data_IF_358076641975
#
_entry.id   IF_358076641975
#
_cell.length_a   1.000
_cell.length_b   1.000
_cell.length_c   1.000
_cell.angle_alpha   90.00
_cell.angle_beta   90.00
_cell.angle_gamma   90.00
#
_symmetry.space_group_name_H-M   'P 1'
#
loop_
_entity.id
_entity.type
_entity.pdbx_description
1 polymer ?
#
# COMPACT_ATOMS: atom_id res chain seq x y z
N UNK A 1 -9.35 11.50 -9.96
CA UNK A 1 -10.96 11.10 -9.83
C UNK A 1 -11.76 10.68 -10.56
N UNK A 2 -12.12 12.42 -10.72
CA UNK A 2 -13.40 11.90 -12.39
C UNK A 2 -12.90 10.93 -13.55
N UNK A 3 -12.07 10.83 -13.66
CA UNK A 3 -11.61 9.65 -14.89
C UNK A 3 -11.93 8.55 -14.14
N UNK A 4 -11.71 7.77 -12.80
CA UNK A 4 -12.03 7.06 -12.21
C UNK A 4 -13.49 6.41 -12.35
N UNK A 5 -14.12 7.50 -11.86
CA UNK A 5 -15.82 7.32 -11.61
C UNK A 5 -16.40 7.50 -13.19
N UNK A 6 -15.85 7.91 -14.26
CA UNK A 6 -16.57 7.53 -15.59
C UNK A 6 -16.54 6.02 -16.03
N UNK A 7 -14.76 5.80 -15.53
CA UNK A 7 -14.66 4.19 -15.85
C UNK A 7 -15.14 3.36 -15.11
N UNK A 8 -15.97 3.49 -14.27
CA UNK A 8 -17.00 2.57 -12.91
C UNK A 8 -18.63 3.02 -13.62
N UNK A 9 -18.96 4.02 -14.42
CA UNK A 9 -19.99 4.37 -14.34
C UNK A 9 -20.62 3.09 -15.18
N UNK A 10 -21.57 2.10 -14.35
CA UNK A 10 -22.59 1.30 -14.72
C UNK A 10 -22.11 0.37 -13.98
N UNK A 11 -21.02 0.02 -12.92
CA UNK A 11 -20.80 -1.07 -12.24
C UNK A 11 -21.75 -0.78 -11.01
N UNK A 12 -22.50 -2.34 -11.08
CA UNK A 12 -23.15 -2.08 -9.87
C UNK A 12 -22.83 -1.72 -8.12
N UNK A 13 -21.51 -2.35 -8.69
CA UNK A 13 -20.53 -2.69 -6.87
C UNK A 13 -19.46 -2.10 -7.04
N UNK A 14 -18.78 -1.57 -6.28
CA UNK A 14 -17.50 -0.94 -6.52
C UNK A 14 -17.02 -0.68 -5.38
N UNK A 15 -17.43 -1.66 -4.36
CA UNK A 15 -16.71 -2.07 -2.89
C UNK A 15 -17.18 -3.34 -2.55
N UNK A 16 -16.32 -3.80 -2.37
CA UNK A 16 -17.13 -5.51 -1.46
C UNK A 16 -16.23 -5.30 -0.10
N UNK A 17 -16.88 -6.15 0.51
CA UNK A 17 -16.52 -6.74 2.00
C UNK A 17 -16.38 -8.11 2.12
N UNK A 18 -15.61 -8.48 2.60
CA UNK A 18 -15.22 -10.09 2.98
C UNK A 18 -15.28 -10.40 4.07
N UNK A 19 -16.15 -11.09 4.63
CA UNK A 19 -15.32 -12.00 6.01
C UNK A 19 -14.89 -13.14 5.80
N UNK A 20 -13.85 -13.06 6.41
CA UNK A 20 -12.47 -14.15 6.30
C UNK A 20 -12.67 -14.51 7.51
N UNK A 21 -12.90 -14.39 8.94
CA UNK A 21 -13.23 -15.05 9.80
C UNK A 21 -14.30 -14.69 11.01
N UNK A 22 -14.86 -15.02 11.64
CA UNK A 22 -15.87 -14.11 12.68
C UNK A 22 -15.08 -13.04 13.18
N UNK A 23 -16.22 -12.35 12.53
CA UNK A 23 -15.72 -10.87 13.26
C UNK A 23 -14.29 -9.67 12.55
N UNK A 24 -13.80 -10.54 11.28
CA UNK A 24 -12.72 -10.49 10.78
C UNK A 24 -13.13 -9.88 9.27
N UNK A 25 -12.89 -8.77 8.73
CA UNK A 25 -13.33 -8.40 7.58
C UNK A 25 -12.03 -7.63 6.69
N UNK A 26 -11.91 -7.81 5.26
CA UNK A 26 -11.59 -6.92 4.30
C UNK A 26 -11.96 -6.56 3.50
N UNK A 27 -12.01 -5.38 3.34
CA UNK A 27 -13.00 -4.31 2.32
C UNK A 27 -11.47 -4.47 0.81
N UNK A 28 -12.59 -4.60 -0.19
CA UNK A 28 -11.90 -4.36 -1.14
C UNK A 28 -12.76 -3.35 -2.28
N UNK A 29 -11.95 -3.12 -3.29
CA UNK A 29 -12.17 -1.67 -4.20
C UNK A 29 -12.12 -2.38 -5.52
N UNK A 30 -12.99 -1.78 -6.47
CA UNK A 30 -13.25 -2.00 -7.58
C UNK A 30 -12.47 -1.43 -8.49
N UNK A 31 -11.05 -1.98 -9.41
CA UNK A 31 -10.10 -1.02 -9.71
C UNK A 31 -10.97 -1.24 -11.30
N UNK A 32 -10.52 -0.67 -11.92
CA UNK A 32 -11.53 -0.78 -13.71
C UNK A 32 -10.30 -1.58 -14.58
N UNK A 33 -10.88 -1.93 -15.87
CA UNK A 33 -9.70 -2.00 -16.82
C UNK A 33 -9.36 -0.89 -17.47
N UNK A 34 -8.27 -1.07 -18.00
CA UNK A 34 -7.95 0.60 -18.69
C UNK A 34 -6.62 0.03 -19.46
N UNK A 35 -6.17 1.80 -20.14
CA UNK A 35 -4.43 1.83 -20.45
C UNK A 35 -4.19 2.69 -19.91
N UNK A 36 -2.30 2.83 -19.06
CA UNK A 36 -1.37 3.54 -18.95
C UNK A 36 -0.65 3.57 -19.45
N UNK A 37 0.81 4.58 -19.12
CA UNK A 37 1.93 4.66 -19.09
C UNK A 37 2.50 4.38 -17.97
N UNK A 38 2.88 2.62 -17.93
CA UNK A 38 3.59 2.92 -16.80
C UNK A 38 5.37 2.83 -16.31
N UNK A 39 5.75 3.48 -15.19
CA UNK A 39 7.54 3.56 -15.02
C UNK A 39 7.34 5.32 -15.12
N UNK A 40 8.26 5.75 -14.94
CA UNK A 40 8.15 7.63 -14.97
C UNK A 40 9.51 7.61 -15.51
N UNK A 41 9.80 8.77 -16.28
CA UNK A 41 11.64 8.87 -16.62
C UNK A 41 11.89 10.39 -15.59
N UNK A 42 11.22 10.63 -14.38
CA UNK A 42 11.50 11.08 -13.45
C UNK A 42 11.75 10.27 -11.80
N UNK A 43 11.66 9.44 -12.13
CA UNK A 43 11.90 8.39 -10.70
C UNK A 43 13.29 7.17 -11.15
N UNK A 44 13.72 6.09 -10.35
CA UNK A 44 14.59 5.64 -9.87
C UNK A 44 15.22 4.91 -11.92
N UNK A 45 16.37 4.45 -12.13
CA UNK A 45 16.57 3.67 -13.58
C UNK A 45 15.79 2.45 -14.29
N UNK A 46 15.13 1.61 -12.69
CA UNK A 46 14.21 0.74 -13.18
C UNK A 46 13.28 0.99 -13.35
N UNK A 47 12.84 2.10 -13.02
CA UNK A 47 11.75 3.05 -13.39
C UNK A 47 11.30 3.07 -15.33
N UNK A 48 12.33 3.22 -16.25
CA UNK A 48 11.65 2.92 -17.45
C UNK A 48 13.04 1.93 -18.06
N UNK A 49 12.85 1.73 -19.51
CA UNK A 49 12.13 2.85 -20.11
C UNK A 49 10.15 2.71 -20.01
N UNK A 50 10.12 3.84 -20.04
CA UNK A 50 8.17 3.57 -19.69
C UNK A 50 7.22 2.86 -20.99
N UNK A 51 6.49 2.43 -20.42
CA UNK A 51 5.80 1.43 -21.18
C UNK A 51 4.42 1.75 -21.43
N UNK A 52 3.68 1.40 -22.49
CA UNK A 52 2.05 1.29 -22.17
C UNK A 52 1.70 0.36 -21.98
N UNK A 53 0.83 0.05 -21.05
CA UNK A 53 0.87 -1.11 -20.24
C UNK A 53 -1.17 -1.45 -20.23
N UNK A 54 -2.00 -2.40 -20.84
CA UNK A 54 -3.20 -2.42 -21.22
C UNK A 54 -3.33 -3.75 -19.75
N UNK A 55 -4.42 -3.30 -18.62
CA UNK A 55 -5.33 -3.77 -17.97
C UNK A 55 -6.97 -4.34 -18.40
N UNK A 56 -6.83 -5.02 -19.05
CA UNK A 56 -8.02 -6.25 -19.95
C UNK A 56 -8.75 -6.29 -18.95
N UNK A 57 -9.02 -6.22 -17.67
CA UNK A 57 -10.44 -6.59 -17.05
C UNK A 57 -10.02 -5.98 -15.77
N UNK A 58 -11.67 -5.73 -15.27
CA UNK A 58 -11.23 -4.83 -13.91
C UNK A 58 -11.14 -5.89 -12.85
N UNK A 59 -10.81 -5.70 -11.92
CA UNK A 59 -10.21 -6.72 -10.71
C UNK A 59 -10.42 -6.43 -9.61
N UNK A 60 -10.50 -6.88 -8.33
CA UNK A 60 -10.54 -6.18 -7.03
C UNK A 60 -9.57 -5.90 -5.99
N UNK A 61 -9.07 -5.01 -5.73
CA UNK A 61 -8.10 -4.73 -4.49
C UNK A 61 -8.09 -4.51 -3.54
N UNK A 62 -7.42 -4.94 -2.13
CA UNK A 62 -7.89 -4.67 -1.12
C UNK A 62 -7.31 -3.06 -0.71
N UNK A 63 -8.28 -2.36 -0.27
CA UNK A 63 -8.30 -0.93 0.45
C UNK A 63 -7.23 -0.17 1.06
N UNK A 64 -6.97 -1.51 1.96
CA UNK A 64 -5.81 -1.37 2.69
C UNK A 64 -5.07 -2.38 2.57
N UNK A 65 -3.54 -2.35 3.29
CA UNK A 65 -3.02 -3.35 3.23
C UNK A 65 -3.25 -4.33 4.43
N UNK A 66 -2.90 -5.54 4.30
CA UNK A 66 -3.11 -6.73 4.87
C UNK A 66 -3.45 -6.40 6.52
N UNK A 67 -3.74 -6.43 7.72
CA UNK A 67 -3.81 -5.98 8.93
C UNK A 67 -2.99 -6.96 9.78
N UNK A 68 -2.29 -7.18 10.74
CA UNK A 68 -2.22 -7.73 11.74
C UNK A 68 -3.11 -8.50 12.27
N UNK A 69 -4.82 -8.28 12.37
CA UNK A 69 -5.91 -9.09 12.62
C UNK A 69 -6.13 -9.68 11.78
N UNK A 70 -5.90 -9.49 10.31
CA UNK A 70 -6.37 -10.52 9.52
C UNK A 70 -5.16 -11.45 8.82
N UNK A 71 -4.21 -11.08 8.84
CA UNK A 71 -3.22 -12.18 8.83
C UNK A 71 -3.32 -12.81 9.72
N UNK A 72 -3.33 -12.84 10.76
CA UNK A 72 -3.44 -13.85 11.91
C UNK A 72 -4.54 -14.68 11.94
N UNK A 73 -5.25 -14.78 10.85
CA UNK A 73 -6.93 -15.12 10.90
C UNK A 73 -6.16 -17.12 10.29
N UNK A 74 -5.31 -16.29 10.03
CA UNK A 74 -4.17 -17.93 8.97
C UNK A 74 -2.95 -18.02 9.99
N UNK A 75 -2.42 -17.10 10.47
CA UNK A 75 -0.78 -17.52 11.04
C UNK A 75 -0.41 -17.12 12.53
N UNK A 76 -1.64 -17.59 13.58
CA UNK A 76 -1.37 -17.23 14.52
C UNK A 76 -0.49 -17.12 15.35
N UNK A 77 0.69 -17.54 14.96
CA UNK A 77 1.85 -16.96 15.72
C UNK A 77 2.67 -15.91 15.11
N UNK A 78 1.92 -15.50 14.45
CA UNK A 78 2.94 -14.29 13.29
C UNK A 78 2.87 -13.50 14.48
N UNK A 79 3.95 -12.70 14.73
CA UNK A 79 4.18 -10.80 15.65
C UNK A 79 5.29 -10.22 14.92
N UNK A 80 4.25 -9.01 14.09
CA UNK A 80 5.07 -8.20 13.42
C UNK A 80 5.96 -6.97 15.01
N UNK A 81 5.55 -7.34 15.90
CA UNK A 81 6.42 -6.99 17.07
C UNK A 81 6.98 -5.46 17.04
N UNK A 82 7.87 -4.20 17.21
CA UNK A 82 7.78 -3.54 17.32
C UNK A 82 8.90 -2.44 16.28
N UNK A 83 9.25 -1.59 16.04
CA UNK A 83 10.18 -0.44 15.37
C UNK A 83 10.96 -0.41 16.63
N UNK A 84 12.49 -0.61 16.60
CA UNK A 84 13.22 0.01 17.49
C UNK A 84 13.16 1.32 17.27
N UNK A 85 14.16 2.00 18.07
CA UNK A 85 14.08 3.80 17.98
C UNK A 85 15.89 3.84 18.26
N UNK A 86 16.77 2.80 18.53
CA UNK A 86 17.80 2.64 18.04
C UNK A 86 18.92 1.91 16.87
N UNK A 87 18.11 0.14 16.71
CA UNK A 87 18.84 -0.84 15.60
C UNK A 87 17.58 -0.91 15.72
N UNK A 88 17.91 -1.37 13.53
CA UNK A 88 17.32 -2.20 12.68
C UNK A 88 16.56 -3.96 13.15
N UNK A 89 17.50 -4.30 13.93
CA UNK A 89 16.84 -5.30 14.41
C UNK A 89 15.70 -5.56 15.36
N UNK A 90 15.41 -4.36 15.61
CA UNK A 90 13.88 -4.63 16.37
C UNK A 90 14.03 -5.64 17.78
N UNK A 91 15.30 -5.20 18.49
CA UNK A 91 15.42 -6.05 19.53
C UNK A 91 15.34 -5.36 21.15
N UNK A 92 15.37 -3.96 20.91
CA UNK A 92 14.51 -3.15 21.86
C UNK A 92 13.44 -2.90 21.57
N UNK A 93 12.27 -2.90 22.66
CA UNK A 93 10.92 -2.17 21.85
C UNK A 93 10.66 -1.04 22.31
N UNK A 94 10.34 -0.62 20.77
CA UNK A 94 10.45 1.24 20.35
C UNK A 94 8.54 1.20 20.21
N UNK A 95 8.25 1.55 19.10
CA UNK A 95 6.81 1.97 18.46
C UNK A 95 6.41 0.62 18.39
N UNK A 96 5.10 0.21 18.59
CA UNK A 96 4.54 -1.11 18.74
C UNK A 96 4.23 -0.84 17.21
N UNK A 97 4.23 -2.47 16.13
CA UNK A 97 4.00 -2.65 14.68
C UNK A 97 3.20 -3.69 15.11
N UNK A 98 2.53 -4.45 16.30
CA UNK A 98 1.80 -5.43 15.88
C UNK A 98 0.67 -5.48 16.63
N UNK A 99 -0.41 -4.03 16.52
CA UNK A 99 -1.54 -3.67 16.61
C UNK A 99 -2.35 -3.96 15.59
N UNK A 100 -3.60 -4.82 16.18
CA UNK A 100 -4.75 -5.26 15.31
C UNK A 100 -4.68 -4.67 13.79
N UNK A 101 -5.13 -3.44 13.46
CA UNK A 101 -5.41 -2.44 12.77
C UNK A 101 -4.11 -1.83 11.71
N UNK A 102 -2.58 -2.34 12.40
CA UNK A 102 -1.68 -2.03 11.78
C UNK A 102 -1.47 -2.79 10.76
N UNK A 103 -0.96 -2.71 9.60
CA UNK A 103 -0.38 -3.14 8.35
C UNK A 103 0.40 -4.42 8.90
N UNK A 104 0.39 -5.72 8.74
CA UNK A 104 1.27 -6.77 8.98
C UNK A 104 2.49 -6.74 8.43
N UNK A 105 3.77 -6.15 8.97
CA UNK A 105 5.22 -6.52 8.66
C UNK A 105 5.82 -7.45 8.93
N UNK A 106 7.27 -7.67 8.24
CA UNK A 106 8.36 -9.11 8.44
C UNK A 106 7.45 -9.97 8.17
N UNK A 107 7.05 -10.24 6.96
CA UNK A 107 6.26 -11.44 6.12
C UNK A 107 7.23 -11.44 4.92
N UNK A 108 7.74 -12.22 4.35
CA UNK A 108 8.43 -12.41 3.21
C UNK A 108 7.60 -12.45 1.52
N UNK A 109 7.80 -12.27 0.55
CA UNK A 109 7.13 -12.64 -0.66
C UNK A 109 5.92 -14.03 -0.73
N UNK A 110 6.96 -14.92 -0.31
CA UNK A 110 6.44 -16.45 -0.28
C UNK A 110 5.38 -16.41 1.12
N UNK A 111 5.50 -15.80 2.02
CA UNK A 111 4.80 -16.15 3.24
C UNK A 111 3.13 -15.18 2.80
N UNK A 112 3.62 -14.33 2.01
CA UNK A 112 2.44 -13.22 1.93
C UNK A 112 1.48 -13.90 0.55
N UNK A 113 2.30 -15.03 -0.44
CA UNK A 113 1.83 -15.53 -1.30
C UNK A 113 1.10 -17.35 -0.54
N UNK A 114 1.71 -17.86 0.50
CA UNK A 114 0.93 -18.57 1.13
C UNK A 114 -0.45 -18.07 1.72
N UNK A 115 -0.72 -16.90 2.39
CA UNK A 115 -1.43 -16.48 2.88
C UNK A 115 -2.76 -16.04 1.78
N UNK A 116 -2.47 -15.76 0.54
CA UNK A 116 -3.28 -15.58 -0.44
C UNK A 116 -3.69 -16.80 -0.79
N UNK A 117 -2.81 -17.50 -0.96
CA UNK A 117 -3.58 -19.30 -1.39
C UNK A 117 -4.39 -19.90 -0.51
N UNK A 118 -3.68 -19.84 1.14
CA UNK A 118 -5.15 -20.60 1.93
C UNK A 118 -6.48 -19.58 1.86
N UNK A 119 -6.00 -18.07 2.07
CA UNK A 119 -7.50 -17.52 2.01
C UNK A 119 -8.03 -17.48 0.75
N UNK A 120 -7.51 -17.99 -0.58
CA UNK A 120 -8.01 -18.33 -1.39
C UNK A 120 -8.58 -19.86 -1.35
N UNK A 121 -8.57 -20.49 -0.47
CA UNK A 121 -9.14 -21.82 -0.42
C UNK A 121 -10.43 -21.56 0.55
N UNK A 122 -10.38 -20.92 1.77
CA UNK A 122 -11.13 -20.61 2.63
C UNK A 122 -12.32 -19.98 1.74
N UNK A 123 -11.91 -18.71 1.34
CA UNK A 123 -13.13 -17.98 0.84
C UNK A 123 -13.70 -18.76 -0.85
N UNK A 124 -13.50 -19.54 -1.74
CA UNK A 124 -13.57 -20.03 -2.94
C UNK A 124 -12.95 -18.93 -3.81
N UNK A 125 -12.33 -17.75 -3.93
CA UNK A 125 -12.02 -16.88 -4.37
C UNK A 125 -10.60 -17.03 -5.10
N UNK A 126 -10.34 -16.47 -6.31
CA UNK A 126 -8.86 -16.29 -6.50
C UNK A 126 -8.20 -14.96 -6.12
N UNK A 127 -7.63 -15.25 -4.87
CA UNK A 127 -7.15 -13.96 -4.41
C UNK A 127 -5.23 -14.01 -4.32
N UNK A 128 -4.68 -13.12 -4.69
CA UNK A 128 -3.27 -13.24 -5.54
C UNK A 128 -2.92 -11.61 -4.72
N UNK A 129 -1.12 -12.06 -4.85
CA UNK A 129 -0.67 -10.13 -4.61
C UNK A 129 -0.99 -9.89 -6.32
N UNK A 130 -0.91 -8.18 -6.22
CA UNK A 130 -1.50 -8.18 -7.27
C UNK A 130 0.31 -8.17 -8.20
N UNK A 131 -0.05 -8.06 -9.58
CA UNK A 131 1.09 -7.68 -10.52
C UNK A 131 1.62 -6.18 -9.99
N UNK A 132 3.20 -5.76 -10.57
CA UNK A 132 3.52 -4.76 -10.42
C UNK A 132 2.67 -3.48 -11.63
N UNK A 133 2.48 -3.91 -12.85
CA UNK A 133 1.28 -2.80 -13.22
C UNK A 133 -0.06 -2.42 -12.57
N UNK A 134 -0.71 -4.09 -12.27
CA UNK A 134 -1.91 -3.97 -11.74
C UNK A 134 -1.77 -2.55 -10.34
N UNK A 135 -0.48 -2.91 -9.55
CA UNK A 135 -0.55 -2.03 -8.44
C UNK A 135 -0.38 -0.49 -8.88
N UNK A 136 0.46 -0.25 -9.55
CA UNK A 136 0.78 0.96 -10.14
C UNK A 136 -0.54 1.46 -11.08
N UNK A 137 -1.07 0.84 -12.17
CA UNK A 137 -2.19 1.13 -12.25
C UNK A 137 -3.44 1.86 -11.02
N UNK A 138 -3.70 0.73 -10.14
CA UNK A 138 -4.52 0.94 -9.00
C UNK A 138 -4.10 2.20 -8.22
N UNK A 139 -2.39 2.42 -7.75
CA UNK A 139 -1.70 3.82 -7.06
C UNK A 139 -2.23 5.22 -7.92
N UNK A 140 -1.91 4.92 -9.24
CA UNK A 140 -2.26 6.46 -10.25
C UNK A 140 -3.62 6.74 -10.27
N UNK A 141 -4.76 5.99 -9.72
CA UNK A 141 -6.11 5.91 -9.74
C UNK A 141 -6.87 6.67 -10.38
N UNK A 142 -5.91 6.73 -12.12
CA UNK A 142 -6.36 7.60 -13.26
C UNK A 142 -5.83 8.05 -13.52
N UNK A 143 -4.91 9.20 -13.16
CA UNK A 143 -4.11 10.16 -13.10
C UNK A 143 -2.72 9.88 -14.21
N UNK A 144 -2.62 10.98 -15.20
CA UNK A 144 -1.72 10.68 -16.12
C UNK A 144 -0.56 11.77 -15.59
N UNK A 145 -0.55 12.13 -14.20
CA UNK A 145 0.76 12.81 -13.57
C UNK A 145 1.32 12.08 -12.43
N UNK A 146 2.61 11.99 -11.90
CA UNK A 146 3.25 11.30 -11.37
C UNK A 146 2.38 10.53 -10.20
N UNK A 147 1.74 11.37 -9.46
CA UNK A 147 0.69 11.44 -7.98
C UNK A 147 -0.69 11.15 -8.54
N UNK A 148 -1.73 10.06 -7.91
CA UNK A 148 -3.11 10.06 -8.10
C UNK A 148 -3.55 11.81 -8.09
N UNK A 149 -3.16 12.86 -7.27
CA UNK A 149 -2.91 13.89 -6.56
C UNK A 149 -2.73 15.24 -7.59
N UNK A 150 -1.35 14.74 -8.09
CA UNK A 150 -1.11 15.90 -8.93
C UNK A 150 0.43 15.22 -8.80
N UNK A 151 1.30 16.38 -9.40
CA UNK A 151 3.01 16.15 -9.63
C UNK A 151 3.62 16.27 -8.47
N UNK A 152 4.87 16.74 -8.49
CA UNK A 152 5.64 16.90 -7.63
C UNK A 152 5.18 18.40 -6.70
N UNK A 153 4.83 19.44 -7.17
CA UNK A 153 4.83 20.31 -6.86
C UNK A 153 2.94 20.33 -6.10
N UNK A 154 2.40 19.31 -6.08
CA UNK A 154 1.16 19.29 -5.26
C UNK A 154 1.50 18.99 -4.02
N UNK A 155 0.39 19.27 -3.43
CA UNK A 155 0.33 19.64 -1.94
C UNK A 155 0.12 18.10 -1.07
N UNK A 156 1.05 17.46 -0.96
CA UNK A 156 1.46 16.22 -0.09
C UNK A 156 0.54 15.99 1.19
N UNK A 157 0.52 17.15 1.98
CA UNK A 157 0.00 17.33 3.63
C UNK A 157 -0.95 16.60 3.99
N UNK A 158 -1.78 15.83 3.16
CA UNK A 158 -2.96 14.73 3.55
C UNK A 158 -3.14 13.76 2.66
N UNK A 159 -1.90 13.48 1.66
CA UNK A 159 -2.26 12.71 0.62
C UNK A 159 -1.39 11.62 0.58
N UNK A 160 -0.72 11.49 1.36
CA UNK A 160 0.63 10.52 1.84
C UNK A 160 0.98 10.20 2.82
N UNK A 161 1.71 9.34 3.34
CA UNK A 161 2.46 9.15 4.55
C UNK A 161 3.52 8.98 4.32
N UNK A 162 3.88 10.84 4.61
CA UNK A 162 5.60 10.99 4.13
C UNK A 162 6.49 10.79 5.07
N UNK A 163 7.73 11.07 5.29
CA UNK A 163 8.42 11.11 6.74
C UNK A 163 8.51 12.90 6.94
N UNK A 164 7.79 12.76 7.94
CA UNK A 164 7.46 14.47 8.78
C UNK A 164 8.02 14.59 9.61
N UNK A 165 7.75 15.86 10.52
CA UNK A 165 8.26 15.76 11.95
C UNK A 165 8.19 14.75 12.81
N UNK A 166 7.36 14.07 12.74
CA UNK A 166 6.61 13.09 13.53
C UNK A 166 7.62 12.11 13.50
N UNK A 167 8.39 11.48 12.10
CA UNK A 167 9.59 10.74 12.60
C UNK A 167 10.20 10.76 13.15
N UNK A 168 10.67 12.21 13.48
CA UNK A 168 11.58 12.56 14.40
C UNK A 168 11.50 11.87 15.62
N UNK A 169 10.38 11.31 16.06
CA UNK A 169 9.62 10.46 17.68
C UNK A 169 10.34 8.77 17.30
N UNK A 170 10.14 8.72 16.12
CA UNK A 170 10.06 7.41 15.76
C UNK A 170 11.07 6.48 14.85
N UNK A 171 11.98 7.33 14.27
CA UNK A 171 13.27 7.18 13.46
C UNK A 171 14.17 6.36 14.04
N UNK A 172 14.77 5.67 13.81
CA UNK A 172 15.46 4.16 14.50
C UNK A 172 16.90 5.36 13.66
N UNK A 173 17.98 5.19 14.74
CA UNK A 173 19.23 5.82 14.33
C UNK A 173 19.70 4.91 12.54
N UNK A 174 20.36 5.30 11.59
CA UNK A 174 20.82 4.91 10.45
C UNK A 174 19.75 4.21 9.86
N UNK A 175 18.27 4.27 9.98
CA UNK A 175 17.76 4.34 9.15
C UNK A 175 17.20 5.22 7.68
N UNK A 176 16.99 4.88 6.54
CA UNK A 176 17.09 5.47 5.09
C UNK A 176 15.25 5.65 4.80
N UNK A 177 15.09 6.67 4.92
CA UNK A 177 15.39 8.19 4.80
C UNK A 177 15.83 8.60 6.29
N UNK A 178 16.24 9.34 6.11
CA UNK A 178 16.40 10.00 7.85
C UNK A 178 15.41 11.12 7.48
N UNK A 179 15.17 11.59 9.36
CA UNK A 179 14.09 12.50 9.48
C UNK A 179 14.35 13.56 8.37
N UNK A 180 13.00 14.07 7.97
CA UNK A 180 12.90 15.54 6.99
C UNK A 180 13.86 16.49 7.49
N UNK A 181 14.83 17.16 7.00
CA UNK A 181 15.32 18.02 7.79
C UNK A 181 14.51 19.63 7.36
N UNK A 182 14.84 20.39 8.51
CA UNK A 182 14.56 22.03 8.09
C UNK A 182 14.42 22.45 6.77
N UNK A 183 15.56 22.33 6.36
CA UNK A 183 16.27 22.50 4.76
C UNK A 183 15.42 21.67 3.61
N UNK A 184 14.64 20.84 4.16
CA UNK A 184 14.15 20.07 3.15
C UNK A 184 12.50 20.83 2.45
N UNK A 185 12.12 20.87 1.54
CA UNK A 185 11.56 22.04 0.69
C UNK A 185 9.85 21.61 0.79
N UNK A 186 9.58 19.99 1.32
CA UNK A 186 8.39 19.37 2.08
C UNK A 186 8.19 19.62 3.85
N UNK A 187 9.58 20.07 4.34
CA UNK A 187 9.06 20.42 6.12
C UNK A 187 8.21 21.31 6.41
N UNK A 188 8.04 22.75 5.55
CA UNK A 188 6.85 23.66 5.54
C UNK A 188 5.28 23.09 5.64
N UNK A 189 5.44 21.64 4.99
CA UNK A 189 4.10 20.66 4.77
C UNK A 189 3.33 20.00 6.17
N UNK A 190 4.76 19.83 6.81
CA UNK A 190 4.48 18.29 7.98
C UNK A 190 5.33 19.04 8.94
N UNK A 191 5.42 20.50 9.42
CA UNK A 191 5.44 20.92 10.81
C UNK A 191 3.65 21.69 11.45
#
# INVERSE_FOLDING_TARGET
PDRVKEMLAGEKETVKVLEIAPGVQMTFVRIPAGEFVMGSYHGEPDTYPTTKVKIDKAFWMGELEVTNQQYNTIFPQHDSRYVDQQWKDHVVPGYPANKPEQPVIRVSYNDAMEYCKILSQKTGLNITLPTEAQWEWACRGGSDEDFWFGNLNADFGKKDNLADVTTNKFAVSGVDPQPMSPESPWYKYYT
#
